data_IF_291764934419
#
_entry.id   IF_291764934419
#
_cell.length_a   1.000
_cell.length_b   1.000
_cell.length_c   1.000
_cell.angle_alpha   90.00
_cell.angle_beta   90.00
_cell.angle_gamma   90.00
#
_symmetry.space_group_name_H-M   'P 1'
#
loop_
_entity.id
_entity.type
_entity.pdbx_description
1 polymer ?
#
# COMPACT_ATOMS: atom_id res chain seq x y z
N UNK A 1 -12.00 13.48 -1.52
CA UNK A 1 -12.10 12.30 -1.16
C UNK A 1 -13.24 11.64 -2.28
N UNK A 2 -13.53 10.70 -2.67
CA UNK A 2 -14.34 9.46 -2.97
C UNK A 2 -15.36 9.71 -3.09
N UNK A 3 -16.65 9.30 -3.50
CA UNK A 3 -17.73 9.08 -2.64
C UNK A 3 -18.01 8.16 -2.40
N UNK A 4 -17.26 7.01 -3.07
CA UNK A 4 -17.59 5.70 -2.77
C UNK A 4 -16.44 4.71 -1.87
N UNK A 5 -16.60 4.10 -0.99
CA UNK A 5 -14.91 2.83 -0.44
C UNK A 5 -14.72 2.38 -1.92
N UNK A 6 -12.88 2.24 -1.56
CA UNK A 6 -12.74 0.97 -2.64
C UNK A 6 -12.94 -0.17 -2.66
N UNK A 7 -13.05 -0.33 -3.57
CA UNK A 7 -13.16 -2.28 -3.75
C UNK A 7 -11.86 -2.61 -3.14
N UNK A 8 -12.13 -3.95 -2.36
CA UNK A 8 -10.93 -4.70 -1.70
C UNK A 8 -10.79 -5.85 -2.38
N UNK A 9 -10.17 -6.58 -2.92
CA UNK A 9 -9.62 -7.83 -3.46
C UNK A 9 -8.59 -8.51 -2.73
N UNK A 10 -8.87 -9.98 -2.40
CA UNK A 10 -7.59 -10.64 -1.96
C UNK A 10 -7.37 -11.49 -3.14
N UNK A 11 -5.62 -11.33 -3.35
CA UNK A 11 -5.00 -12.24 -4.86
C UNK A 11 -4.07 -13.29 -3.91
N UNK A 12 -3.47 -14.27 -4.65
CA UNK A 12 -2.46 -14.60 -4.21
C UNK A 12 -1.14 -14.27 -4.72
N UNK A 13 0.15 -14.39 -3.97
CA UNK A 13 1.33 -13.36 -4.05
C UNK A 13 1.62 -13.44 -5.63
N UNK A 14 1.50 -15.04 -6.39
CA UNK A 14 1.66 -15.09 -7.57
C UNK A 14 1.14 -14.45 -9.21
N UNK A 15 -0.47 -13.70 -8.54
CA UNK A 15 -0.69 -12.52 -9.09
C UNK A 15 -0.28 -11.11 -8.74
N UNK A 16 0.16 -11.00 -7.35
CA UNK A 16 1.25 -9.68 -7.42
C UNK A 16 1.94 -9.58 -8.19
N UNK A 17 3.38 -10.66 -8.23
CA UNK A 17 4.18 -10.68 -9.24
C UNK A 17 3.85 -10.52 -10.60
N UNK A 18 2.74 -11.34 -11.35
CA UNK A 18 2.30 -10.81 -13.08
C UNK A 18 1.76 -9.44 -12.76
N UNK A 19 1.21 -8.79 -12.37
CA UNK A 19 0.04 -7.34 -11.77
C UNK A 19 0.86 -6.18 -11.90
N UNK A 20 1.59 -6.59 -10.58
CA UNK A 20 2.15 -5.22 -9.97
C UNK A 20 3.23 -5.65 -9.88
N UNK A 21 4.31 -6.53 -10.17
CA UNK A 21 5.56 -6.49 -10.56
C UNK A 21 6.38 -7.21 -11.35
N UNK A 22 5.82 -7.19 -12.63
CA UNK A 22 6.28 -7.45 -14.14
C UNK A 22 7.67 -7.62 -14.61
N UNK A 23 8.39 -6.74 -13.86
CA UNK A 23 9.71 -6.40 -14.39
C UNK A 23 10.81 -6.92 -13.11
N UNK A 24 10.04 -7.52 -12.15
CA UNK A 24 10.78 -7.69 -11.12
C UNK A 24 10.89 -9.39 -10.66
N UNK A 25 12.15 -9.04 -10.22
CA UNK A 25 12.44 -10.95 -9.62
C UNK A 25 12.06 -11.16 -8.47
N UNK A 26 12.04 -10.37 -8.00
CA UNK A 26 11.90 -10.24 -6.28
C UNK A 26 10.73 -9.02 -5.48
N UNK A 27 9.48 -9.59 -6.32
CA UNK A 27 8.13 -9.07 -5.71
C UNK A 27 7.82 -9.38 -4.12
N UNK A 28 8.01 -7.79 -3.34
CA UNK A 28 7.71 -7.86 -2.00
C UNK A 28 6.73 -7.11 -1.69
N UNK A 29 5.55 -6.96 -3.23
CA UNK A 29 4.50 -6.46 -2.80
C UNK A 29 3.52 -7.21 -2.43
N UNK A 30 2.65 -6.62 -0.78
CA UNK A 30 1.31 -7.36 -0.08
C UNK A 30 0.32 -6.51 -0.30
N UNK A 31 -0.11 -5.72 -0.85
CA UNK A 31 -0.97 -4.91 -0.98
C UNK A 31 -0.71 -3.72 -1.98
N UNK A 32 -1.44 -3.09 -2.87
CA UNK A 32 -1.39 -2.47 -4.01
C UNK A 32 -2.61 -1.98 -4.57
N UNK A 33 -2.90 -0.46 -4.66
CA UNK A 33 -3.83 0.16 -5.43
C UNK A 33 -3.52 0.50 -6.36
N UNK A 34 -4.81 0.20 -7.38
CA UNK A 34 -4.51 -0.18 -8.89
C UNK A 34 -4.76 1.34 -9.59
N UNK A 35 -4.89 2.36 -9.21
CA UNK A 35 -4.87 3.53 -9.64
C UNK A 35 -6.51 3.42 -10.20
N UNK A 36 -7.46 2.62 -10.46
CA UNK A 36 -8.92 2.07 -11.04
C UNK A 36 -9.92 2.11 -9.84
N UNK A 37 -9.35 2.48 -8.10
CA UNK A 37 -10.58 1.95 -7.24
C UNK A 37 -10.69 0.82 -6.39
N UNK A 38 -9.58 0.11 -7.08
CA UNK A 38 -9.47 -1.12 -6.14
C UNK A 38 -8.05 -1.55 -5.30
N UNK A 39 -8.16 -1.99 -4.26
CA UNK A 39 -6.88 -2.09 -3.27
C UNK A 39 -7.04 -3.82 -3.53
N UNK A 40 -5.69 -4.13 -3.75
CA UNK A 40 -5.48 -5.64 -3.86
C UNK A 40 -4.64 -5.91 -2.50
N UNK A 41 -5.11 -6.79 -1.72
CA UNK A 41 -4.28 -7.79 -1.06
C UNK A 41 -3.54 -9.03 -0.85
N UNK A 42 -2.58 -9.01 -0.22
CA UNK A 42 -2.11 -10.88 -0.60
C UNK A 42 -2.56 -11.42 0.41
N UNK A 43 -3.26 -12.55 0.05
CA UNK A 43 -4.35 -13.76 0.89
C UNK A 43 -3.34 -14.34 2.19
N UNK A 44 -2.08 -13.89 2.22
CA UNK A 44 -1.35 -14.18 3.11
C UNK A 44 -1.07 -13.56 4.23
N UNK A 45 -1.81 -12.21 4.52
CA UNK A 45 -1.76 -11.22 5.14
C UNK A 45 -3.14 -11.70 6.13
N UNK A 46 -2.41 -11.58 7.55
CA UNK A 46 -3.80 -12.10 8.57
C UNK A 46 -4.56 -10.07 8.80
N UNK A 47 -5.86 -10.37 8.53
CA UNK A 47 -6.90 -9.14 8.29
C UNK A 47 -6.60 -8.50 10.05
N UNK A 48 -6.84 -9.65 10.83
CA UNK A 48 -7.38 -9.26 12.08
C UNK A 48 -5.66 -8.87 12.66
N UNK A 49 -4.62 -8.82 11.90
CA UNK A 49 -3.40 -7.95 12.65
C UNK A 49 -3.05 -6.69 12.71
N UNK A 50 -2.75 -6.42 13.41
CA UNK A 50 -2.25 -4.85 13.09
C UNK A 50 -1.31 -4.16 11.81
N UNK A 51 -0.14 -5.17 11.56
CA UNK A 51 0.40 -4.71 10.47
C UNK A 51 -0.37 -4.94 9.28
N UNK A 52 -1.18 -5.69 9.29
CA UNK A 52 -2.19 -5.57 7.93
C UNK A 52 -2.98 -4.63 7.72
N UNK A 53 -3.58 -3.94 8.92
CA UNK A 53 -4.41 -3.11 8.64
C UNK A 53 -3.71 -1.71 8.70
N UNK A 54 -2.21 -1.66 9.24
CA UNK A 54 -1.58 -0.66 8.92
C UNK A 54 -1.22 -0.32 7.12
N UNK A 55 -0.82 -1.83 6.39
CA UNK A 55 -0.86 -1.49 5.19
C UNK A 55 -2.01 -1.35 4.18
N UNK A 56 -3.03 -1.56 4.87
CA UNK A 56 -4.20 -1.14 4.05
C UNK A 56 -4.66 0.41 4.15
N UNK A 57 -3.62 1.09 5.76
CA UNK A 57 -4.55 2.54 5.76
C UNK A 57 -3.24 3.66 5.03
N UNK A 58 -2.27 2.39 4.37
CA UNK A 58 -1.28 2.84 3.57
C UNK A 58 -2.13 3.17 1.64
N UNK A 59 -2.70 1.87 1.53
CA UNK A 59 -3.75 2.01 -0.20
C UNK A 59 -4.22 2.68 0.15
N UNK A 60 -4.89 3.46 1.37
CA UNK A 60 -6.68 4.30 1.56
C UNK A 60 -6.30 5.36 1.30
N UNK A 61 -4.21 5.95 1.75
CA UNK A 61 -4.06 7.19 1.67
C UNK A 61 -3.76 6.92 -0.46
N UNK A 62 -3.24 6.34 -0.95
CA UNK A 62 -3.61 6.23 -2.20
C UNK A 62 -4.58 6.19 -3.10
N UNK A 63 -5.38 5.89 -2.49
CA UNK A 63 -6.83 6.17 -3.14
C UNK A 63 -7.36 7.68 -3.00
N UNK A 64 -7.61 8.23 -2.07
CA UNK A 64 -7.86 9.94 -1.93
C UNK A 64 -6.33 10.78 -2.44
N UNK A 65 -5.67 10.49 -3.03
CA UNK A 65 -4.47 11.30 -3.52
C UNK A 65 -4.50 11.57 -4.49
N UNK A 66 -4.15 12.85 -5.14
CA UNK A 66 -4.04 13.26 -6.09
C UNK A 66 -3.15 12.53 -7.49
N UNK A 67 -4.13 11.82 -8.53
CA UNK A 67 -3.21 11.40 -9.42
C UNK A 67 -1.71 11.79 -10.04
N UNK A 68 -2.57 13.43 -10.11
CA UNK A 68 -1.18 13.84 -10.63
C UNK A 68 -0.24 14.29 -9.67
N UNK A 69 0.20 13.81 -8.70
CA UNK A 69 0.92 13.92 -7.63
C UNK A 69 2.25 12.94 -7.82
N UNK A 70 3.70 13.75 -7.66
CA UNK A 70 4.72 13.29 -8.15
C UNK A 70 5.18 12.11 -7.44
N UNK A 71 5.54 10.71 -8.42
CA UNK A 71 5.60 9.46 -7.19
C UNK A 71 6.36 9.03 -6.01
N UNK A 72 7.17 9.65 -5.78
CA UNK A 72 8.31 9.74 -4.60
C UNK A 72 7.51 10.59 -3.51
N UNK A 73 6.54 11.56 -3.85
CA UNK A 73 6.09 12.66 -2.92
C UNK A 73 4.48 11.73 -2.31
N UNK A 74 4.01 11.37 -3.60
CA UNK A 74 2.75 10.23 -2.98
C UNK A 74 3.12 9.42 -2.01
N UNK A 75 3.86 8.50 -2.02
CA UNK A 75 4.51 7.37 -2.06
C UNK A 75 5.19 7.95 -0.30
N UNK A 76 5.51 8.81 0.29
CA UNK A 76 6.49 9.42 1.11
C UNK A 76 4.83 10.06 2.06
N UNK A 77 3.88 11.00 1.52
CA UNK A 77 2.85 10.71 1.96
C UNK A 77 2.51 9.75 2.67
N UNK A 78 2.07 8.66 1.98
CA UNK A 78 1.36 7.23 2.48
C UNK A 78 1.98 6.74 3.39
N UNK A 79 3.51 6.18 3.49
CA UNK A 79 4.23 6.19 4.45
C UNK A 79 4.35 6.71 6.00
N UNK A 80 3.65 8.86 5.78
CA UNK A 80 3.69 9.39 6.82
C UNK A 80 2.35 9.13 7.50
N UNK A 81 1.64 8.55 7.01
CA UNK A 81 0.46 8.64 7.46
C UNK A 81 -0.01 6.88 8.25
N UNK A 82 0.26 5.65 7.57
CA UNK A 82 0.87 4.36 7.83
C UNK A 82 1.69 4.08 9.38
N UNK A 83 3.01 5.56 9.22
CA UNK A 83 3.88 5.32 10.66
C UNK A 83 3.34 6.15 11.76
N UNK A 84 1.89 7.28 11.66
CA UNK A 84 1.34 7.78 12.76
C UNK A 84 0.55 6.35 12.87
N UNK A 85 -0.84 5.69 11.98
CA UNK A 85 -1.08 5.02 12.72
C UNK A 85 -0.46 3.97 13.58
N UNK A 86 0.41 3.38 12.99
CA UNK A 86 1.31 2.59 14.07
C UNK A 86 1.69 3.10 15.08
N UNK A 87 1.90 4.15 15.15
CA UNK A 87 2.46 4.48 16.55
C UNK A 87 1.53 5.08 17.35
N UNK A 88 0.08 5.65 16.89
CA UNK A 88 -0.91 5.81 17.75
C UNK A 88 -1.84 4.57 18.23
N UNK A 89 -2.05 3.40 17.38
CA UNK A 89 -3.13 2.75 17.80
C UNK A 89 -2.00 0.69 17.59
N UNK A 90 -0.72 0.62 17.36
CA UNK A 90 -0.30 -0.44 17.53
C UNK A 90 0.58 0.06 19.12
N UNK A 91 1.13 0.95 19.11
CA UNK A 91 2.02 1.28 20.52
C UNK A 91 3.62 0.48 20.33
N UNK A 92 3.79 0.17 18.67
CA UNK A 92 5.24 -0.36 18.08
C UNK A 92 6.13 0.86 17.85
N UNK A 93 7.19 1.02 17.70
CA UNK A 93 8.41 1.74 17.11
C UNK A 93 8.91 1.10 16.03
N UNK A 94 7.80 0.28 15.07
CA UNK A 94 8.45 -0.60 13.98
C UNK A 94 7.86 0.77 12.73
N UNK A 95 8.75 1.30 11.68
CA UNK A 95 8.43 2.64 10.98
C UNK A 95 8.40 1.83 9.40
N UNK A 96 7.84 2.05 8.88
CA UNK A 96 7.74 1.41 7.47
C UNK A 96 8.25 2.50 6.98
N UNK A 97 9.31 2.72 6.36
CA UNK A 97 10.08 3.49 5.23
C UNK A 97 10.14 3.57 3.36
N UNK A 98 9.78 4.92 3.03
CA UNK A 98 9.65 4.70 1.67
C UNK A 98 10.28 4.72 0.82
N UNK A 99 10.21 3.45 0.05
CA UNK A 99 11.51 2.89 -1.29
C UNK A 99 11.02 3.65 -2.13
N UNK A 100 11.91 5.01 -2.34
CA UNK A 100 12.02 6.23 -3.49
C UNK A 100 13.34 6.19 -4.01
N UNK A 101 13.73 5.60 -4.38
CA UNK A 101 15.21 5.22 -5.27
C UNK A 101 14.90 5.21 -6.93
N UNK A 102 15.00 6.35 -7.74
CA UNK A 102 15.39 7.03 -9.18
C UNK A 102 14.37 5.81 -9.81
N UNK A 103 12.56 6.43 -9.53
CA UNK A 103 11.59 5.95 -10.65
C UNK A 103 10.74 5.03 -10.73
N UNK A 104 11.10 4.14 -9.49
CA UNK A 104 9.78 3.23 -9.10
C UNK A 104 9.23 3.57 -8.35
N UNK A 105 8.02 3.98 -7.95
CA UNK A 105 7.23 3.37 -7.09
C UNK A 105 6.18 1.76 -6.67
N UNK A 106 6.46 1.78 -5.87
CA UNK A 106 6.14 0.07 -5.54
C UNK A 106 4.38 0.04 -4.97
#
# INVERSE_FOLDING_TARGET
MPAEPPEIQFKSHEWFVEHACPKMDDCNVLAWYNDEGIVYIDESLDIDSGYTTSVLVHEFVHVMQDPDMEPCAREREAYAVQNQYIIENLATVYRATPKCSSGVSY
#
